data_IF_811441613364
#
_entry.id   IF_811441613364
#
_cell.length_a   1.000
_cell.length_b   1.000
_cell.length_c   1.000
_cell.angle_alpha   90.00
_cell.angle_beta   90.00
_cell.angle_gamma   90.00
#
_symmetry.space_group_name_H-M   'P 1'
#
loop_
_entity.id
_entity.type
_entity.pdbx_description
1 polymer ?
#
# COMPACT_ATOMS: atom_id res chain seq x y z
N UNK A 1 -0.26 -10.81 -5.25
CA UNK A 1 -1.93 -10.82 -5.63
C UNK A 1 -3.19 -10.73 -5.28
N UNK A 2 -3.77 -11.97 -4.26
CA UNK A 2 -4.73 -11.87 -3.46
C UNK A 2 -5.01 -11.54 -2.48
N UNK A 3 -4.12 -10.44 -1.99
CA UNK A 3 -4.43 -9.40 -0.97
C UNK A 3 -4.99 -8.24 -1.69
N UNK A 4 -4.44 -7.51 -3.05
CA UNK A 4 -4.94 -6.28 -3.62
C UNK A 4 -6.30 -6.58 -4.21
N UNK A 5 -7.05 -7.57 -4.47
CA UNK A 5 -8.25 -8.31 -4.90
C UNK A 5 -8.46 -8.26 -4.00
N UNK A 6 -9.06 -8.82 -2.73
CA UNK A 6 -9.59 -8.32 -1.71
C UNK A 6 -10.17 -7.00 -0.67
N UNK A 7 -8.71 -6.08 -0.67
CA UNK A 7 -8.84 -5.12 -0.52
C UNK A 7 -9.70 -4.30 -1.34
N UNK A 8 -9.80 -4.64 -2.71
CA UNK A 8 -10.38 -3.92 -3.74
C UNK A 8 -11.95 -4.20 -3.49
N UNK A 9 -12.22 -5.13 -3.46
CA UNK A 9 -13.72 -6.02 -3.50
C UNK A 9 -14.78 -5.47 -1.95
N UNK A 10 -14.08 -4.84 -1.12
CA UNK A 10 -14.10 -4.33 0.36
C UNK A 10 -14.10 -3.19 0.68
N UNK A 11 -13.12 -2.54 -0.43
CA UNK A 11 -12.86 -0.82 -0.30
C UNK A 11 -12.92 -0.03 -1.96
N UNK A 12 -13.83 0.82 -2.03
CA UNK A 12 -13.51 1.47 -3.40
C UNK A 12 -12.04 2.29 -3.07
N UNK A 13 -11.02 1.95 -4.36
CA UNK A 13 -10.07 2.73 -4.24
C UNK A 13 -10.47 4.37 -5.33
N UNK A 14 -10.58 5.12 -4.41
CA UNK A 14 -10.58 7.09 -5.24
C UNK A 14 -9.38 6.93 -5.65
N UNK A 15 -9.19 7.12 -7.26
CA UNK A 15 -8.06 7.68 -7.66
C UNK A 15 -7.87 9.13 -7.99
N UNK A 16 -7.11 9.73 -6.77
CA UNK A 16 -6.63 10.79 -6.03
C UNK A 16 -5.25 10.71 -5.84
N UNK A 17 -4.13 11.60 -5.29
CA UNK A 17 -2.94 11.26 -6.16
C UNK A 17 -2.73 10.72 -4.60
N UNK A 18 -1.60 9.79 -5.00
CA UNK A 18 -1.33 8.68 -3.62
C UNK A 18 0.16 8.70 -3.52
N UNK A 19 0.85 9.27 -2.39
CA UNK A 19 1.95 9.66 -2.45
C UNK A 19 2.41 8.55 -2.64
N UNK A 20 3.72 8.69 -3.58
CA UNK A 20 4.93 7.59 -4.25
C UNK A 20 6.05 7.49 -3.52
N UNK A 21 6.11 6.19 -2.86
CA UNK A 21 7.23 5.99 -2.05
C UNK A 21 8.30 5.08 -3.41
N UNK A 22 9.61 4.68 -3.19
CA UNK A 22 10.27 4.18 -4.51
C UNK A 22 9.90 2.71 -4.51
N UNK A 23 9.22 1.88 -3.18
CA UNK A 23 8.47 0.55 -3.52
C UNK A 23 7.50 0.61 -2.68
N UNK A 24 6.78 1.76 -2.67
CA UNK A 24 4.92 1.43 -2.27
C UNK A 24 4.06 2.66 -2.31
N UNK A 25 3.15 2.40 -2.17
CA UNK A 25 1.54 3.68 -3.01
C UNK A 25 0.66 3.91 -1.47
N UNK A 26 0.69 5.16 -1.69
CA UNK A 26 -0.39 5.67 -0.10
C UNK A 26 -1.73 5.81 -0.79
N UNK A 27 -2.70 5.07 -0.74
CA UNK A 27 -3.92 5.51 -1.81
C UNK A 27 -5.01 5.62 -0.83
N UNK A 28 -5.76 6.43 -0.98
CA UNK A 28 -7.31 6.54 -0.26
C UNK A 28 -8.50 5.63 -0.70
N UNK A 29 -8.68 5.12 0.48
CA UNK A 29 -10.03 3.85 0.36
C UNK A 29 -10.93 4.33 0.87
N UNK A 30 -12.24 3.77 0.51
CA UNK A 30 -13.37 3.94 1.42
C UNK A 30 -14.15 2.39 1.42
N UNK A 31 -14.36 2.22 2.91
CA UNK A 31 -15.16 1.08 3.21
C UNK A 31 -16.62 1.09 2.46
N UNK A 32 -16.93 -0.01 1.70
CA UNK A 32 -18.07 -0.07 1.27
C UNK A 32 -19.39 0.18 2.16
N UNK A 33 -19.16 -0.74 3.35
CA UNK A 33 -19.84 -1.20 4.09
C UNK A 33 -20.51 0.31 5.05
N UNK A 34 -19.40 0.84 6.02
CA UNK A 34 -19.55 1.73 7.02
C UNK A 34 -18.85 3.19 6.32
N UNK A 35 -18.57 3.34 4.85
CA UNK A 35 -18.41 4.89 4.33
C UNK A 35 -17.07 5.43 4.86
N UNK A 36 -16.79 4.69 5.85
CA UNK A 36 -15.62 5.51 6.65
C UNK A 36 -14.06 5.25 5.59
N UNK A 37 -13.26 6.42 5.71
CA UNK A 37 -12.22 7.04 4.53
C UNK A 37 -10.76 6.24 5.50
N UNK A 38 -10.00 5.62 4.42
CA UNK A 38 -8.63 5.62 5.24
C UNK A 38 -7.73 5.34 3.99
N UNK A 39 -6.26 5.65 4.68
CA UNK A 39 -5.07 5.69 3.97
C UNK A 39 -4.14 4.01 3.74
N UNK A 40 -4.26 3.70 2.50
CA UNK A 40 -3.74 2.22 2.49
C UNK A 40 -2.02 2.73 2.07
N UNK A 41 -1.24 1.58 2.49
CA UNK A 41 0.11 1.75 2.09
C UNK A 41 0.40 0.48 1.14
N UNK A 42 0.53 0.15 -0.18
CA UNK A 42 0.36 -0.54 -0.54
C UNK A 42 2.01 -0.95 -1.24
N UNK A 43 2.43 -1.81 -0.57
CA UNK A 43 4.36 -2.08 -0.95
C UNK A 43 4.30 -3.58 -1.64
N UNK A 44 5.19 -2.86 -2.94
CA UNK A 44 5.89 -3.81 -3.65
C UNK A 44 6.74 -4.84 -3.27
N UNK A 45 6.50 -5.68 -2.71
CA UNK A 45 6.92 -6.66 -1.44
C UNK A 45 8.64 -7.14 -2.29
N UNK A 46 8.17 -7.76 -3.59
CA UNK A 46 9.65 -8.31 -4.54
C UNK A 46 10.34 -7.04 -4.80
N UNK A 47 9.85 -6.03 -5.38
CA UNK A 47 11.01 -4.41 -5.74
C UNK A 47 11.68 -4.25 -3.71
N UNK A 48 10.94 -4.45 -3.04
CA UNK A 48 11.08 -3.94 -1.71
C UNK A 48 12.34 -4.76 -1.14
N UNK A 49 12.26 -6.16 -1.20
CA UNK A 49 13.23 -7.27 -0.80
C UNK A 49 14.28 -7.63 -2.02
N UNK A 50 14.30 -7.25 -3.21
CA UNK A 50 15.38 -7.39 -4.43
C UNK A 50 16.30 -5.77 -4.75
N UNK A 51 16.14 -4.56 -3.83
CA UNK A 51 16.95 -3.39 -3.96
C UNK A 51 17.87 -3.96 -3.00
N UNK A 52 19.33 -4.07 -3.34
CA UNK A 52 20.16 -3.51 -2.47
C UNK A 52 20.49 -2.66 -1.38
N UNK A 53 20.60 -3.21 -0.04
CA UNK A 53 20.75 -2.22 0.82
C UNK A 53 19.93 -1.81 1.96
N UNK A 54 18.84 -2.90 1.66
CA UNK A 54 17.70 -3.19 2.49
C UNK A 54 18.15 -3.74 3.88
N UNK A 55 19.50 -3.97 3.95
CA UNK A 55 19.60 -4.28 5.75
C UNK A 55 18.69 -3.55 6.81
N UNK A 56 17.91 -4.85 7.69
CA UNK A 56 17.30 -4.11 8.99
C UNK A 56 18.83 -3.86 9.96
N UNK A 57 19.21 -3.09 9.63
CA UNK A 57 21.10 -3.00 10.43
C UNK A 57 20.98 -1.65 10.87
N UNK A 58 20.09 -1.73 12.42
CA UNK A 58 19.54 -0.91 13.22
C UNK A 58 20.87 -0.36 13.21
N UNK A 59 21.77 1.06 12.36
CA UNK A 59 22.64 1.41 13.04
C UNK A 59 23.31 1.68 14.75
N UNK A 60 23.88 1.23 15.23
CA UNK A 60 23.97 1.42 16.72
C UNK A 60 24.49 2.38 16.78
#
# INVERSE_FOLDING_TARGET
>A
ESFFRLCLKVFLFLCEIALLGPFSVVRRCINRETGQQFAVKIVDVAKFTSSPGLSTEGKN
#
